data_IF_335552026612
#
_entry.id   IF_335552026612
#
_cell.length_a   1.000
_cell.length_b   1.000
_cell.length_c   1.000
_cell.angle_alpha   90.00
_cell.angle_beta   90.00
_cell.angle_gamma   90.00
#
_symmetry.space_group_name_H-M   'P 1'
#
loop_
_entity.id
_entity.type
_entity.pdbx_description
1 polymer ?
#
# COMPACT_ATOMS: atom_id res chain seq x y z
N UNK A 1 -18.66 -14.13 -3.00
CA UNK A 1 -18.97 -12.48 -3.35
C UNK A 1 -19.63 -11.78 -2.47
N UNK A 2 -19.03 -11.13 -1.63
CA UNK A 2 -19.35 -10.26 -0.41
C UNK A 2 -19.38 -8.68 -0.85
N UNK A 3 -20.97 -8.54 -0.66
CA UNK A 3 -21.20 -7.13 -1.21
C UNK A 3 -21.05 -6.15 -0.23
N UNK A 4 -19.70 -5.51 0.02
CA UNK A 4 -19.28 -4.96 0.53
C UNK A 4 -19.20 -3.31 -0.61
N UNK A 5 -19.25 -2.33 -0.18
CA UNK A 5 -19.43 -1.34 -1.72
C UNK A 5 -17.69 -1.10 -0.51
N UNK A 6 -17.21 -0.52 -1.94
CA UNK A 6 -15.86 -0.04 -2.10
C UNK A 6 -15.65 1.54 -1.80
N UNK A 7 -15.24 2.42 -0.98
CA UNK A 7 -15.18 3.84 -0.98
C UNK A 7 -13.74 4.16 -1.32
N UNK A 8 -13.20 4.94 -2.21
CA UNK A 8 -11.92 5.75 -2.74
C UNK A 8 -11.81 6.44 -1.39
N UNK A 9 -10.13 6.11 -1.09
CA UNK A 9 -9.73 7.05 -0.08
C UNK A 9 -9.60 8.45 0.25
N UNK A 10 -9.49 8.84 -1.36
CA UNK A 10 -9.40 10.50 -1.36
C UNK A 10 -11.03 10.92 -1.08
N UNK A 11 -12.00 10.32 -0.81
CA UNK A 11 -13.57 10.69 -0.92
C UNK A 11 -13.40 10.38 1.20
N UNK A 12 -13.05 9.81 1.41
CA UNK A 12 -13.06 9.62 3.06
C UNK A 12 -12.64 11.13 3.59
N UNK A 13 -13.10 11.29 4.61
CA UNK A 13 -13.22 12.56 5.53
C UNK A 13 -12.38 12.02 6.69
N UNK A 14 -12.06 11.13 7.06
CA UNK A 14 -11.21 10.30 7.70
C UNK A 14 -10.67 8.81 7.75
N UNK A 15 -8.96 8.50 6.81
CA UNK A 15 -9.12 6.99 7.09
C UNK A 15 -8.87 6.70 8.71
N UNK A 16 -8.94 5.19 8.93
CA UNK A 16 -9.63 4.29 10.05
C UNK A 16 -7.94 4.02 10.18
N UNK A 17 -7.38 4.37 11.49
CA UNK A 17 -6.26 4.05 12.06
C UNK A 17 -6.33 1.96 11.81
N UNK A 18 -5.07 1.82 10.88
CA UNK A 18 -4.87 0.09 11.15
C UNK A 18 -4.10 -0.61 12.15
N UNK A 19 -3.90 0.26 13.19
CA UNK A 19 -3.01 -0.07 14.21
C UNK A 19 -3.27 -1.09 14.65
N UNK A 20 -2.12 -2.06 15.28
CA UNK A 20 -2.81 -3.84 15.54
C UNK A 20 -4.06 -4.52 15.11
N UNK A 21 -4.05 -3.92 13.51
CA UNK A 21 -4.50 -4.90 12.98
C UNK A 21 -4.07 -5.83 12.53
N UNK A 22 -4.19 -7.04 11.86
CA UNK A 22 -3.40 -7.93 11.37
C UNK A 22 -3.81 -8.36 9.93
N UNK A 23 -2.81 -8.24 9.06
CA UNK A 23 -2.81 -8.78 7.38
C UNK A 23 -2.82 -10.26 7.74
N UNK A 24 -4.56 -10.79 7.23
CA UNK A 24 -5.09 -12.36 7.34
C UNK A 24 -5.08 -12.16 5.90
N UNK A 25 -5.12 -11.86 4.89
CA UNK A 25 -5.18 -12.47 3.45
C UNK A 25 -5.15 -11.40 2.81
N UNK A 26 -4.00 -11.34 1.43
CA UNK A 26 -4.08 -10.94 0.20
C UNK A 26 -4.35 -11.63 -1.26
N UNK A 27 -4.80 -11.12 -1.91
CA UNK A 27 -5.29 -11.58 -3.31
C UNK A 27 -4.70 -10.88 -4.32
N UNK A 28 -4.02 -11.34 -5.26
CA UNK A 28 -3.67 -10.26 -6.25
C UNK A 28 -3.57 -10.94 -7.76
N UNK A 29 -4.67 -9.96 -8.52
CA UNK A 29 -4.83 -10.27 -9.78
C UNK A 29 -3.98 -9.88 -10.65
N UNK A 30 -2.69 -10.20 -11.54
CA UNK A 30 -2.39 -9.87 -12.54
C UNK A 30 -2.43 -9.01 -13.64
N UNK A 31 -3.59 -9.91 -14.09
CA UNK A 31 -4.32 -9.88 -15.71
C UNK A 31 -5.82 -8.02 -15.30
N UNK A 32 -5.95 -8.06 -14.03
CA UNK A 32 -6.81 -6.58 -13.59
C UNK A 32 -5.67 -5.85 -13.25
N UNK A 33 -4.26 -6.14 -12.98
CA UNK A 33 -3.44 -5.42 -12.41
C UNK A 33 -4.55 -4.72 -11.10
N UNK A 34 -4.85 -5.74 -10.16
CA UNK A 34 -5.38 -5.17 -8.91
C UNK A 34 -4.75 -6.11 -7.83
N UNK A 35 -4.55 -5.53 -6.45
CA UNK A 35 -4.66 -6.05 -5.69
C UNK A 35 -5.65 -5.91 -4.10
N UNK A 36 -5.74 -7.07 -3.58
CA UNK A 36 -6.75 -6.90 -2.18
C UNK A 36 -5.67 -7.53 -1.12
N UNK A 37 -5.90 -6.66 -0.19
CA UNK A 37 -4.97 -6.85 1.21
C UNK A 37 -6.54 -7.04 2.34
N UNK A 38 -6.66 -7.80 3.41
CA UNK A 38 -7.46 -8.13 4.19
C UNK A 38 -7.34 -8.29 5.63
N UNK A 39 -7.79 -7.11 6.51
CA UNK A 39 -7.21 -6.68 7.87
C UNK A 39 -8.17 -7.44 8.50
N UNK A 40 -8.02 -8.30 9.68
CA UNK A 40 -8.81 -8.44 11.10
C UNK A 40 -8.61 -6.69 12.17
N UNK A 41 -9.36 -6.12 12.37
CA UNK A 41 -9.06 -5.38 13.33
C UNK A 41 -9.18 -5.87 14.84
N UNK A 42 -8.41 -4.87 15.44
CA UNK A 42 -9.12 -4.89 17.16
C UNK A 42 -10.01 -5.13 17.04
N UNK A 43 -11.16 -6.21 17.76
CA UNK A 43 -12.35 -6.97 17.97
C UNK A 43 -12.69 -7.32 17.10
N UNK A 44 -12.16 -7.87 16.06
CA UNK A 44 -12.82 -8.97 14.69
C UNK A 44 -13.13 -8.47 13.94
N UNK A 45 -13.33 -7.30 13.34
CA UNK A 45 -14.06 -6.73 12.36
C UNK A 45 -12.97 -6.96 11.28
N UNK A 46 -13.18 -7.34 9.90
CA UNK A 46 -12.50 -8.02 8.49
C UNK A 46 -12.91 -6.44 7.60
N UNK A 47 -11.81 -6.04 7.32
CA UNK A 47 -12.19 -4.86 6.26
C UNK A 47 -11.07 -5.46 5.19
N UNK A 48 -11.18 -4.78 4.47
CA UNK A 48 -10.56 -4.55 3.00
C UNK A 48 -9.77 -3.71 2.56
N UNK A 49 -8.53 -3.59 1.74
CA UNK A 49 -8.14 -2.27 0.76
C UNK A 49 -8.01 -2.71 -0.19
N UNK A 50 -8.91 -1.85 -1.57
CA UNK A 50 -8.00 -2.89 -2.53
C UNK A 50 -7.38 -1.75 -3.32
N UNK A 51 -6.30 -2.16 -3.79
CA UNK A 51 -5.69 -1.47 -4.98
C UNK A 51 -5.85 -1.50 -6.82
N UNK A 52 -6.23 -0.38 -7.27
CA UNK A 52 -6.81 -0.89 -8.78
C UNK A 52 -5.56 -0.25 -9.20
N UNK A 53 -5.21 -0.54 -10.74
CA UNK A 53 -4.27 0.05 -12.01
C UNK A 53 -2.96 -0.24 -10.96
N UNK A 54 -2.37 -1.39 -10.38
CA UNK A 54 -1.35 -1.35 -9.13
C UNK A 54 0.24 -1.39 -10.30
N UNK A 55 0.56 -0.24 -10.26
CA UNK A 55 2.35 0.04 -11.00
C UNK A 55 3.15 -0.79 -10.42
N UNK A 56 3.43 -0.56 -9.07
CA UNK A 56 4.29 -1.29 -8.58
C UNK A 56 3.82 -1.91 -7.02
N UNK A 57 4.26 -3.16 -6.78
CA UNK A 57 3.98 -3.93 -6.18
C UNK A 57 5.32 -4.40 -4.90
N UNK A 58 5.38 -4.66 -3.35
CA UNK A 58 6.29 -5.83 -2.71
C UNK A 58 5.91 -5.72 -1.66
N UNK A 59 5.65 -7.57 -1.45
CA UNK A 59 5.25 -7.48 0.02
C UNK A 59 6.88 -8.50 0.38
N UNK A 60 7.10 -8.45 1.53
CA UNK A 60 8.38 -9.71 2.27
C UNK A 60 7.67 -9.96 3.67
N UNK A 61 7.86 -11.27 3.86
CA UNK A 61 7.39 -11.65 5.43
C UNK A 61 6.58 -11.68 6.01
N UNK A 62 5.41 -12.33 5.01
CA UNK A 62 4.11 -12.98 5.61
C UNK A 62 4.15 -13.81 5.97
N UNK A 63 4.32 -13.65 7.53
CA UNK A 63 4.55 -14.94 8.14
C UNK A 63 3.34 -15.21 9.07
N UNK A 64 3.20 -16.22 10.46
CA UNK A 64 2.03 -16.34 11.04
C UNK A 64 1.69 -15.27 11.77
N UNK A 65 2.18 -14.17 12.23
CA UNK A 65 1.54 -13.30 12.62
C UNK A 65 1.75 -11.94 11.95
N UNK A 66 1.04 -11.30 11.26
CA UNK A 66 1.53 -9.81 10.43
C UNK A 66 0.60 -8.49 10.84
N UNK A 67 1.13 -8.20 11.87
CA UNK A 67 0.34 -7.11 12.98
C UNK A 67 0.50 -5.69 12.42
N UNK A 68 0.36 -4.82 11.87
CA UNK A 68 -0.11 -3.70 11.55
C UNK A 68 0.53 -2.58 12.46
N UNK A 69 2.10 -1.84 12.62
CA UNK A 69 2.41 -0.76 13.26
C UNK A 69 1.82 0.60 12.94
N UNK A 70 1.78 0.89 11.45
CA UNK A 70 1.38 1.79 10.87
C UNK A 70 1.09 1.79 9.55
N UNK A 71 -0.16 2.09 8.68
CA UNK A 71 -0.14 2.22 7.29
C UNK A 71 0.22 3.89 6.91
N UNK A 72 0.79 4.33 6.03
CA UNK A 72 1.47 5.32 5.51
C UNK A 72 0.95 5.45 3.94
N UNK A 73 0.07 6.60 3.65
CA UNK A 73 -1.14 6.22 2.23
C UNK A 73 -1.07 7.99 1.71
N UNK A 74 -0.71 8.11 0.90
CA UNK A 74 -0.56 9.27 -0.04
C UNK A 74 -2.14 9.90 -0.36
N UNK A 75 -2.65 10.47 -0.26
CA UNK A 75 -1.72 12.10 0.33
C UNK A 75 -2.20 12.29 1.32
N UNK A 76 -2.98 11.15 2.21
CA UNK A 76 -3.02 11.44 4.22
C UNK A 76 -1.73 11.65 4.85
N UNK A 77 -0.66 11.14 3.87
CA UNK A 77 0.87 10.83 4.49
C UNK A 77 1.71 11.72 2.93
N UNK A 78 2.28 13.03 3.83
CA UNK A 78 2.94 13.62 2.49
C UNK A 78 4.63 12.97 2.68
N UNK A 79 5.06 11.94 1.57
CA UNK A 79 6.18 11.88 1.29
C UNK A 79 6.57 12.37 0.98
N UNK A 80 8.23 12.71 1.60
CA UNK A 80 9.34 13.41 1.11
C UNK A 80 10.08 12.69 -0.33
N UNK A 81 10.58 13.33 -1.23
CA UNK A 81 11.33 12.64 -2.36
C UNK A 81 11.95 11.97 -1.93
N UNK A 82 13.03 11.90 -0.67
CA UNK A 82 14.03 10.57 -0.52
C UNK A 82 13.00 9.76 0.08
N UNK A 83 12.02 9.41 0.58
CA UNK A 83 11.03 8.45 0.92
C UNK A 83 10.18 8.03 0.35
N UNK A 84 9.96 8.94 -1.07
CA UNK A 84 9.34 8.34 -2.36
C UNK A 84 10.46 7.43 -3.36
N UNK A 85 11.96 8.14 -3.27
CA UNK A 85 13.41 7.24 -3.87
C UNK A 85 13.30 6.07 -3.73
N UNK A 86 13.67 6.22 -1.74
CA UNK A 86 13.74 4.60 -0.98
C UNK A 86 12.63 3.94 -1.67
N UNK A 87 11.54 3.96 -1.59
CA UNK A 87 10.12 3.12 -1.69
C UNK A 87 10.35 2.40 -3.01
N UNK A 88 9.98 3.54 -3.85
CA UNK A 88 10.54 2.89 -5.12
C UNK A 88 11.56 1.94 -5.38
N UNK A 89 12.75 2.12 -5.10
CA UNK A 89 14.08 1.59 -4.94
C UNK A 89 13.67 -0.11 -4.31
N UNK A 90 13.31 0.03 -3.48
CA UNK A 90 12.63 -1.18 -2.48
C UNK A 90 11.97 -1.96 -3.01
N UNK A 91 11.01 -2.16 -4.43
CA UNK A 91 9.90 -2.32 -4.66
C UNK A 91 10.90 -2.71 -5.97
N UNK A 92 11.35 -2.27 -6.37
CA UNK A 92 12.23 -2.94 -7.47
C UNK A 92 13.73 -3.58 -7.16
N UNK A 93 14.11 -3.75 -5.89
CA UNK A 93 15.17 -4.78 -4.97
C UNK A 93 14.49 -6.30 -5.16
N UNK A 94 15.16 -7.03 -5.20
CA UNK A 94 15.50 -8.42 -4.99
C UNK A 94 16.33 -8.89 -4.11
N UNK A 95 15.81 -10.12 -3.31
CA UNK A 95 16.54 -10.38 -2.11
C UNK A 95 18.14 -10.56 -2.44
N UNK A 96 18.58 -10.91 -3.96
CA UNK A 96 19.69 -11.45 -4.61
C UNK A 96 20.33 -10.28 -5.63
N UNK A 97 19.46 -9.15 -5.78
CA UNK A 97 19.86 -8.30 -6.60
C UNK A 97 19.17 -6.88 -5.96
N UNK A 98 20.31 -5.84 -5.87
CA UNK A 98 19.61 -4.13 -6.05
C UNK A 98 19.36 -3.96 -7.08
N UNK A 99 17.47 -3.47 -7.19
CA UNK A 99 16.95 -2.75 -8.14
C UNK A 99 17.88 -1.44 -8.84
N UNK A 100 17.30 -1.14 -10.08
CA UNK A 100 18.09 0.09 -10.82
C UNK A 100 18.08 1.08 -9.97
N UNK A 101 18.77 1.81 -9.72
CA UNK A 101 19.01 3.06 -8.91
C UNK A 101 17.90 4.06 -9.80
N UNK A 102 16.41 4.87 -8.75
CA UNK A 102 15.91 5.75 -9.13
C UNK A 102 16.26 6.97 -9.57
N UNK A 103 16.60 7.53 -10.67
CA UNK A 103 16.82 8.84 -10.55
C UNK A 103 16.15 10.00 -10.30
N UNK A 104 16.59 10.94 -9.87
CA UNK A 104 15.92 12.43 -8.92
C UNK A 104 14.68 12.54 -10.04
N UNK A 105 14.86 12.41 -11.43
CA UNK A 105 14.27 13.12 -12.17
C UNK A 105 12.33 11.94 -12.20
N UNK A 106 12.88 10.50 -11.98
CA UNK A 106 11.71 9.56 -11.59
C UNK A 106 11.09 9.60 -10.14
N UNK A 107 11.93 9.94 -9.23
CA UNK A 107 11.34 10.68 -8.01
C UNK A 107 10.67 11.73 -7.89
N UNK A 108 10.71 12.75 -8.19
CA UNK A 108 10.18 14.00 -8.55
C UNK A 108 9.09 14.17 -9.51
N UNK A 109 8.83 13.27 -10.74
CA UNK A 109 7.34 12.98 -11.56
C UNK A 109 6.71 11.70 -10.45
N UNK A 110 7.22 11.11 -9.53
CA UNK A 110 6.19 10.47 -8.56
C UNK A 110 5.81 11.46 -7.32
N UNK A 111 6.49 12.19 -7.09
CA UNK A 111 6.27 12.94 -6.19
C UNK A 111 5.10 13.86 -6.81
N UNK A 112 4.74 14.63 -7.82
CA UNK A 112 4.14 15.34 -8.91
C UNK A 112 2.61 14.45 -8.87
N UNK A 113 2.88 13.48 -9.60
CA UNK A 113 1.98 12.51 -9.92
C UNK A 113 1.02 12.08 -8.15
N UNK A 114 1.57 12.12 -7.15
CA UNK A 114 1.22 11.53 -5.66
C UNK A 114 0.56 12.83 -4.68
N UNK A 115 1.22 13.98 -5.38
CA UNK A 115 0.33 15.56 -5.16
C UNK A 115 -0.87 15.69 -5.91
N UNK A 116 -0.66 15.53 -7.42
CA UNK A 116 -1.65 15.46 -7.66
C UNK A 116 -2.90 14.56 -8.17
N UNK A 117 -2.91 13.53 -7.25
CA UNK A 117 -3.48 12.26 -6.82
C UNK A 117 -4.05 11.52 -7.97
N UNK A 118 -3.15 11.38 -9.05
CA UNK A 118 -2.98 10.76 -9.99
C UNK A 118 -2.51 9.39 -9.89
N UNK A 119 -1.52 9.18 -8.67
CA UNK A 119 -1.09 8.05 -7.96
C UNK A 119 -1.46 7.99 -6.21
N UNK A 120 -1.36 6.76 -5.82
CA UNK A 120 -1.27 6.07 -4.69
C UNK A 120 0.06 5.59 -4.38
N UNK A 121 0.91 6.07 -2.85
CA UNK A 121 1.56 5.14 -2.88
C UNK A 121 1.19 4.86 -1.36
N UNK A 122 1.10 3.86 -1.28
CA UNK A 122 0.74 2.84 0.26
C UNK A 122 1.96 2.28 0.79
N UNK A 123 2.09 2.74 1.79
CA UNK A 123 3.39 1.97 2.75
C UNK A 123 2.53 0.87 4.16
N UNK A 124 3.15 -0.30 4.07
CA UNK A 124 2.35 -1.03 5.20
C UNK A 124 3.83 -1.25 6.43
N UNK A 125 3.89 -0.52 7.46
CA UNK A 125 5.03 -1.12 8.09
C UNK A 125 4.49 -1.99 9.20
N UNK A 126 5.70 -3.21 9.08
CA UNK A 126 5.39 -3.83 10.41
C UNK A 126 5.36 -3.61 12.40
N UNK A 127 4.52 -4.37 12.77
CA UNK A 127 4.85 -4.16 14.53
C UNK A 127 5.69 -5.39 14.63
N UNK A 128 4.95 -6.80 13.44
CA UNK A 128 5.76 -7.76 13.19
C UNK A 128 5.01 -8.91 11.99
N UNK A 129 5.99 -9.28 11.25
CA UNK A 129 5.57 -9.98 10.22
C UNK A 129 5.56 -9.16 8.99
N UNK A 130 4.56 -8.72 8.22
CA UNK A 130 4.62 -8.46 7.03
C UNK A 130 4.95 -6.75 6.51
N UNK A 131 6.24 -6.48 5.33
CA UNK A 131 6.32 -5.39 5.38
C UNK A 131 5.87 -5.27 3.97
N UNK A 132 5.03 -4.18 3.39
CA UNK A 132 4.80 -3.60 2.04
C UNK A 132 4.62 -2.34 1.88
N UNK A 133 4.99 -2.33 0.42
CA UNK A 133 4.80 -1.02 -0.28
C UNK A 133 3.73 -1.43 -1.77
N UNK A 134 2.94 -0.22 -2.34
CA UNK A 134 2.30 -0.12 -3.65
C UNK A 134 2.32 0.94 -3.97
N UNK A 135 2.52 0.94 -5.47
CA UNK A 135 2.25 2.30 -5.86
C UNK A 135 1.06 1.51 -7.01
N UNK A 136 -0.01 2.22 -6.90
CA UNK A 136 -1.31 2.27 -7.65
C UNK A 136 -2.23 3.59 -8.30
N UNK A 137 -2.64 3.66 -9.09
CA UNK A 137 -3.67 4.70 -9.43
C UNK A 137 -4.78 5.15 -8.13
N UNK A 138 -4.97 4.08 -7.99
CA UNK A 138 -6.58 4.41 -6.71
C UNK A 138 -6.63 3.16 -5.82
N UNK A 139 -6.76 3.56 -4.65
CA UNK A 139 -6.76 2.98 -3.22
C UNK A 139 -8.39 3.08 -2.70
N UNK A 140 -8.70 2.04 -2.43
CA UNK A 140 -10.33 1.98 -2.05
C UNK A 140 -10.67 1.14 -1.03
N UNK A 141 -11.27 1.70 0.41
CA UNK A 141 -11.70 0.72 1.67
C UNK A 141 -13.48 -0.07 1.60
N UNK A 142 -12.85 -1.08 1.52
CA UNK A 142 -14.30 -2.30 2.04
C UNK A 142 -14.96 -1.81 3.57
N UNK A 143 -15.59 -1.43 3.20
CA UNK A 143 -16.49 -1.60 5.24
C UNK A 143 -17.20 -2.76 5.33
#
# INVERSE_FOLDING_TARGET
MATGSYTDIRDLKEFPSFRDAELIGIEHNPSLRTLELRFRRVGGKVEALRFSSVIRQRLIDFAGQNVVSRLLISPGYAFSLAEVRNWLHWMNSRDDAKGAAISEQNGEDCVSDLAAGHHVLFVLEPSCGAEMAVLCESLALKV
#
